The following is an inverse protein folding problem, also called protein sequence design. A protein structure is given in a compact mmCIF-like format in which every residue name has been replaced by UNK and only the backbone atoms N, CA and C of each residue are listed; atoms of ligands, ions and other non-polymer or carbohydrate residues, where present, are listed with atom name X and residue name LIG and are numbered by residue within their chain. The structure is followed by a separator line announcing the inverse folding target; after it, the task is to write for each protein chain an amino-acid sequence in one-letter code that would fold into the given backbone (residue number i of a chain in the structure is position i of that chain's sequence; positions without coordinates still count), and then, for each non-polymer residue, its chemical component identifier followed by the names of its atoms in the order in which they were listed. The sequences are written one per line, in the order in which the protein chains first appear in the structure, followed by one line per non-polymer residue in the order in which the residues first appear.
data_IF_452029498477
#
_entry.id   IF_452029498477
#
_cell.length_a   1.000
_cell.length_b   1.000
_cell.length_c   1.000
_cell.angle_alpha   90.00
_cell.angle_beta   90.00
_cell.angle_gamma   90.00
#
_symmetry.space_group_name_H-M   'P 1'
#
loop_
_entity.id
_entity.type
_entity.pdbx_description
1 polymer ?
#
# COMPACT_ATOMS: atom_id res chain seq x y z
N UNK A 1 -2.19 17.68 -2.31
CA UNK A 1 -1.25 17.51 -2.10
C UNK A 1 -0.67 15.82 -2.50
N UNK A 2 0.28 15.69 -2.82
CA UNK A 2 0.17 14.09 -3.13
C UNK A 2 0.45 12.82 -2.54
N UNK A 3 -0.86 13.19 -1.41
CA UNK A 3 -0.86 12.30 -0.45
C UNK A 3 -2.50 12.06 0.12
N UNK A 4 -2.47 10.34 0.10
CA UNK A 4 -4.20 10.36 0.55
C UNK A 4 -3.89 9.29 1.97
N UNK A 5 -4.91 9.41 2.56
CA UNK A 5 -5.03 8.66 4.11
C UNK A 5 -5.89 7.45 4.01
N UNK A 6 -5.95 6.27 4.50
CA UNK A 6 -6.87 5.08 4.30
C UNK A 6 -6.88 4.10 5.10
N UNK A 7 -7.99 3.69 5.78
CA UNK A 7 -8.15 2.67 6.72
C UNK A 7 -8.57 1.74 6.33
N UNK A 8 -8.39 0.45 6.52
CA UNK A 8 -8.58 -1.36 5.35
C UNK A 8 -9.37 -2.36 6.44
N UNK A 9 -10.34 -2.63 5.32
CA UNK A 9 -11.03 -3.92 6.24
C UNK A 9 -10.74 -5.09 5.18
N UNK A 10 -9.66 -5.83 5.84
CA UNK A 10 -9.55 -6.96 4.88
C UNK A 10 -9.98 -8.03 5.01
N UNK A 11 -10.65 -8.82 3.89
CA UNK A 11 -11.43 -9.84 3.62
C UNK A 11 -10.29 -11.27 4.42
N UNK A 12 -10.69 -11.61 5.79
CA UNK A 12 -10.84 -12.62 6.37
C UNK A 12 -9.51 -12.16 7.73
N UNK A 13 -9.22 -10.88 7.50
CA UNK A 13 -8.66 -10.76 8.67
C UNK A 13 -8.35 -9.43 9.27
N UNK A 14 -9.89 -8.59 8.76
CA UNK A 14 -10.24 -7.35 9.95
C UNK A 14 -9.80 -6.51 9.69
N UNK A 15 -9.54 -5.32 10.57
CA UNK A 15 -8.82 -4.15 10.75
C UNK A 15 -7.23 -4.71 10.87
N UNK A 16 -6.60 -4.18 9.81
CA UNK A 16 -4.96 -4.37 9.96
C UNK A 16 -4.25 -3.39 9.78
N UNK A 17 -3.32 -2.46 10.46
CA UNK A 17 -2.22 -2.02 10.58
C UNK A 17 -2.03 -1.22 9.51
N UNK A 18 -1.65 -2.14 8.54
CA UNK A 18 -0.91 -1.72 7.03
C UNK A 18 -1.63 -2.97 6.16
N UNK A 19 -1.82 -2.43 5.08
CA UNK A 19 -2.28 -3.58 3.40
C UNK A 19 -1.42 -3.13 2.44
N UNK A 20 -0.55 -3.48 2.11
CA UNK A 20 0.26 -2.95 0.81
C UNK A 20 -0.66 -3.50 -0.77
N UNK A 21 -1.39 -4.07 -0.90
CA UNK A 21 -2.44 -4.26 -1.93
C UNK A 21 -3.48 -3.35 -2.14
N UNK A 22 -4.19 -2.92 -0.72
CA UNK A 22 -5.07 -1.20 -0.42
C UNK A 22 -4.46 -0.18 -0.38
N UNK A 23 -2.86 0.08 -0.13
CA UNK A 23 -2.36 1.20 -0.85
C UNK A 23 -2.18 1.43 -2.20
N UNK A 24 -2.14 -0.19 -2.59
CA UNK A 24 -2.14 0.34 -4.07
C UNK A 24 -2.97 0.97 -4.86
N UNK A 25 -3.66 0.26 -4.39
CA UNK A 25 -5.24 0.25 -5.24
C UNK A 25 -6.10 1.21 -5.03
N UNK A 26 -5.47 2.38 -3.83
CA UNK A 26 -6.10 3.24 -3.11
C UNK A 26 -5.78 4.80 -3.71
N UNK A 27 -4.04 4.50 -4.50
CA UNK A 27 -3.11 5.42 -4.45
C UNK A 27 -3.47 5.53 -6.17
N UNK A 28 -3.41 4.25 -6.86
CA UNK A 28 -4.17 4.11 -8.22
C UNK A 28 -5.71 4.75 -8.57
N UNK A 29 -6.38 4.61 -7.65
CA UNK A 29 -7.89 5.12 -7.78
C UNK A 29 -7.79 6.83 -7.67
N UNK A 30 -7.03 6.99 -6.87
CA UNK A 30 -7.05 8.52 -6.08
C UNK A 30 -6.11 9.75 -7.66
N UNK A 31 -5.42 8.81 -8.08
CA UNK A 31 -4.64 9.29 -9.66
C UNK A 31 -5.91 9.03 -10.58
N UNK A 32 -6.53 7.96 -10.76
CA UNK A 32 -7.27 8.21 -11.75
C UNK A 32 -8.66 9.19 -11.97
N UNK A 33 -9.23 9.49 -10.57
CA UNK A 33 -10.35 10.56 -10.17
C UNK A 33 -9.68 12.01 -10.08
N UNK A 34 -7.78 11.89 -10.38
CA UNK A 34 -7.57 13.11 -10.56
C UNK A 34 -7.65 14.19 -9.04
N UNK A 35 -7.36 13.18 -7.85
CA UNK A 35 -7.17 13.44 -6.38
C UNK A 35 -6.08 13.99 -6.01
N UNK A 36 -5.56 13.24 -6.80
CA UNK A 36 -3.87 13.23 -6.63
C UNK A 36 -3.46 13.56 -8.13
N UNK A 37 -2.33 14.46 -8.43
CA UNK A 37 -2.36 14.61 -9.87
C UNK A 37 -1.34 13.46 -10.50
N UNK A 38 -1.79 13.11 -11.84
CA UNK A 38 -0.61 12.40 -12.55
C UNK A 38 0.40 12.36 -12.66
N UNK A 39 1.17 13.64 -12.81
CA UNK A 39 2.13 13.76 -12.52
C UNK A 39 3.38 13.90 -11.86
N UNK A 40 2.57 13.03 -10.12
CA UNK A 40 3.17 13.39 -9.13
C UNK A 40 3.87 11.86 -9.07
N UNK A 41 5.32 12.26 -8.95
CA UNK A 41 6.26 11.01 -9.15
C UNK A 41 5.44 9.48 -7.95
N UNK A 42 5.35 10.14 -6.57
CA UNK A 42 4.98 8.95 -5.62
C UNK A 42 3.70 9.56 -5.28
N UNK A 43 2.46 8.93 -5.04
CA UNK A 43 1.20 9.06 -4.09
C UNK A 43 1.84 8.89 -2.45
N UNK A 44 2.33 9.20 -1.55
CA UNK A 44 2.19 8.76 -0.32
C UNK A 44 0.76 8.44 0.24
N UNK A 45 0.91 6.92 1.01
CA UNK A 45 -0.43 6.49 1.30
C UNK A 45 -0.14 6.41 2.84
N UNK A 46 -0.89 7.05 3.67
CA UNK A 46 -0.78 7.36 5.44
C UNK A 46 -1.63 6.36 5.22
N UNK A 47 -1.30 5.23 6.55
CA UNK A 47 -2.08 3.93 7.48
C UNK A 47 -1.83 3.99 8.26
N UNK A 48 -2.68 3.05 9.25
CA UNK A 48 -2.43 3.46 10.86
C UNK A 48 -0.86 2.46 11.33
N UNK A 49 -0.28 1.78 10.79
CA UNK A 49 0.93 1.35 10.77
C UNK A 49 2.02 1.86 10.11
N UNK A 50 1.75 3.22 9.99
CA UNK A 50 3.15 3.95 8.58
C UNK A 50 2.57 4.28 7.50
N UNK A 51 3.62 4.65 7.07
CA UNK A 51 3.41 5.56 5.38
C UNK A 51 4.22 4.44 4.25
N UNK A 52 3.96 4.59 2.96
CA UNK A 52 4.14 4.14 2.21
C UNK A 52 4.29 4.97 1.35
N UNK A 53 5.09 4.84 0.04
CA UNK A 53 5.00 5.13 -1.44
C UNK A 53 4.38 4.13 -2.57
N UNK A 54 3.83 4.83 -3.10
CA UNK A 54 3.09 4.12 -4.68
C UNK A 54 3.20 4.79 -5.66
N UNK A 55 3.88 4.04 -6.35
CA UNK A 55 4.25 4.69 -7.88
C UNK A 55 3.42 4.21 -8.58
N UNK A 56 2.64 5.23 -9.47
CA UNK A 56 1.67 4.94 -10.37
C UNK A 56 2.44 4.73 -11.84
N UNK A 57 1.61 4.42 -12.93
CA UNK A 57 2.31 4.04 -14.47
C UNK A 57 3.80 4.15 -14.73
N UNK A 58 4.46 3.60 -13.59
CA UNK A 58 5.75 3.50 -13.92
C UNK A 58 6.19 1.98 -13.05
N UNK A 59 7.06 1.01 -14.41
CA UNK A 59 7.93 1.52 -14.97
C UNK A 59 7.54 1.23 -16.49
N UNK A 60 5.94 1.35 -16.50
CA UNK A 60 4.96 1.10 -17.87
C UNK A 60 3.75 1.43 -17.12
N UNK A 61 2.67 2.12 -18.23
CA UNK A 61 1.62 2.21 -18.08
C UNK A 61 0.83 1.64 -17.70
N UNK A 62 -0.24 1.16 -16.46
CA UNK A 62 -1.37 0.10 -16.05
C UNK A 62 -0.59 -0.13 -14.73
N UNK A 63 0.70 0.12 -14.38
CA UNK A 63 2.04 -1.01 -13.21
C UNK A 63 1.32 0.28 -12.19
N UNK A 64 2.03 -0.47 -10.94
CA UNK A 64 2.19 0.10 -9.70
C UNK A 64 3.18 -0.39 -9.24
N UNK A 65 4.22 0.69 -8.77
CA UNK A 65 4.83 0.08 -7.78
C UNK A 65 5.13 0.54 -5.43
N UNK A 66 4.84 -0.23 -5.32
CA UNK A 66 4.39 -0.16 -3.51
C UNK A 66 6.33 -0.11 -3.26
N UNK A 67 6.44 0.76 -2.39
CA UNK A 67 7.99 1.14 -1.74
C UNK A 67 7.31 1.49 -0.20
N UNK A 68 7.50 0.82 0.47
CA UNK A 68 7.84 0.85 1.87
C UNK A 68 9.18 0.12 3.01
N UNK A 69 9.68 0.35 4.38
CA UNK A 69 10.06 -0.87 5.12
C UNK A 69 9.61 -1.98 5.20
N UNK A 70 10.79 -3.01 5.08
CA UNK A 70 10.55 -4.53 5.60
C UNK A 70 11.65 -4.76 6.97
N UNK A 71 11.37 -5.29 7.94
CA UNK A 71 12.22 -5.63 8.88
C UNK A 71 11.24 -6.95 9.41
N UNK A 72 13.16 -8.12 9.22
CA UNK A 72 13.37 -9.29 9.92
C UNK A 72 12.72 -9.02 11.37
N UNK A 73 11.68 -10.04 11.83
CA UNK A 73 11.84 -10.00 13.64
C UNK A 73 12.62 -10.81 14.15
N UNK A 74 12.00 -12.22 13.28
CA UNK A 74 12.31 -13.42 14.26
C UNK A 74 12.75 -14.65 12.89
N UNK A 75 13.27 -16.04 13.15
CA UNK A 75 13.22 -17.07 12.47
C UNK A 75 12.83 -18.13 13.84
N UNK A 76 11.93 -18.91 13.85
CA UNK A 76 11.07 -20.03 14.42
C UNK A 76 10.81 -21.15 13.85
N UNK A 77 10.33 -22.31 14.23
CA UNK A 77 10.17 -23.45 13.74
C UNK A 77 8.61 -24.11 14.45
N UNK A 78 7.71 -24.18 13.74
CA UNK A 78 6.15 -24.57 13.78
C UNK A 78 5.80 -25.70 14.03
N UNK A 79 5.01 -26.79 14.55
CA UNK A 79 5.00 -27.86 14.53
C UNK A 79 3.11 -28.05 14.12
N UNK A 80 3.03 -28.77 12.96
CA UNK A 80 1.76 -29.07 12.42
C UNK A 80 1.11 -30.29 12.96
N UNK A 81 0.10 -30.25 14.17
CA UNK A 81 -0.79 -31.79 14.21
C UNK A 81 -2.00 -31.78 13.21
N UNK A 82 -2.15 -33.18 12.29
CA UNK A 82 -3.15 -33.45 11.71
C UNK A 82 -4.81 -33.61 12.69
#
# INVERSE_FOLDING_TARGET
SNAITMRVHERGAGITMACGTGACASAWAAVQWGLVSAKANDVIVHMDGGDVRVRVNEPAPGRVTLIGPSEHLLTTTAVLHA
#
